data_IF_201436932353
#
_entry.id   IF_201436932353
#
_cell.length_a   1.000
_cell.length_b   1.000
_cell.length_c   1.000
_cell.angle_alpha   90.00
_cell.angle_beta   90.00
_cell.angle_gamma   90.00
#
_symmetry.space_group_name_H-M   'P 1'
#
loop_
_entity.id
_entity.type
_entity.pdbx_description
1 polymer ?
#
# COMPACT_ATOMS: atom_id res chain seq x y z
N UNK A 1 7.31 14.37 27.09
CA UNK A 1 6.30 13.35 26.18
C UNK A 1 5.40 13.59 25.82
N UNK A 2 4.29 13.19 27.08
CA UNK A 2 2.55 12.91 26.97
C UNK A 2 2.35 15.01 26.87
N UNK A 3 3.00 15.75 27.30
CA UNK A 3 2.47 17.34 26.96
C UNK A 3 2.86 17.37 25.69
N UNK A 4 4.12 17.00 25.12
CA UNK A 4 4.51 17.19 23.64
C UNK A 4 2.93 16.48 22.80
N UNK A 5 3.00 16.10 22.85
CA UNK A 5 1.14 14.97 21.99
C UNK A 5 0.27 15.65 22.79
N UNK A 6 -0.11 15.75 23.44
CA UNK A 6 -0.92 16.97 24.09
C UNK A 6 -1.00 18.37 22.86
N UNK A 7 0.04 19.65 22.95
CA UNK A 7 0.32 20.18 21.87
C UNK A 7 -0.02 20.17 20.75
N UNK A 8 0.85 18.91 20.23
CA UNK A 8 0.76 18.59 18.83
C UNK A 8 -0.54 17.93 18.86
N UNK A 9 -1.21 17.55 19.28
CA UNK A 9 -2.81 16.56 18.95
C UNK A 9 -3.59 18.05 19.62
N UNK A 10 -3.30 19.03 20.36
CA UNK A 10 -4.12 20.60 20.81
C UNK A 10 -3.72 21.76 19.30
N UNK A 11 -3.17 21.00 18.75
CA UNK A 11 -2.91 21.53 17.41
C UNK A 11 -3.92 21.41 16.43
N UNK A 12 -4.24 22.73 15.72
CA UNK A 12 -5.35 22.06 14.67
C UNK A 12 -5.65 20.94 14.41
N UNK A 13 -6.65 20.45 14.51
CA UNK A 13 -7.54 18.68 14.11
C UNK A 13 -6.59 18.59 12.49
N UNK A 14 -6.68 19.37 12.05
CA UNK A 14 -5.99 18.95 10.06
C UNK A 14 -4.77 18.45 10.23
N UNK A 15 -3.94 19.18 11.13
CA UNK A 15 -2.29 19.10 11.26
C UNK A 15 -2.32 17.82 11.72
N UNK A 16 -2.79 17.60 12.92
CA UNK A 16 -2.78 16.30 13.92
C UNK A 16 -3.33 14.98 13.16
N UNK A 17 -4.02 15.30 12.00
CA UNK A 17 -4.76 14.03 11.02
C UNK A 17 -3.64 13.73 10.18
N UNK A 18 -2.68 14.85 9.40
CA UNK A 18 -2.09 14.61 8.03
C UNK A 18 -0.72 13.92 8.85
N UNK A 19 -0.56 14.13 10.35
CA UNK A 19 0.82 13.50 11.23
C UNK A 19 0.44 12.32 11.28
N UNK A 20 -0.41 12.11 12.36
CA UNK A 20 -1.14 10.16 12.47
C UNK A 20 -1.30 9.98 10.99
N UNK A 21 -1.79 10.35 9.66
CA UNK A 21 -1.86 9.31 8.91
C UNK A 21 -0.44 9.10 8.67
N UNK A 22 0.48 9.91 8.48
CA UNK A 22 1.88 9.47 8.09
C UNK A 22 2.16 8.21 8.65
N UNK A 23 2.47 9.07 10.13
CA UNK A 23 3.08 8.17 10.83
C UNK A 23 1.91 6.41 11.29
N UNK A 24 0.87 6.16 11.00
CA UNK A 24 0.55 5.07 10.63
C UNK A 24 1.33 4.58 9.62
N UNK A 25 1.28 5.22 8.16
CA UNK A 25 1.91 4.86 7.12
C UNK A 25 3.32 4.32 7.59
N UNK A 26 4.02 4.75 7.95
CA UNK A 26 5.22 4.87 8.23
C UNK A 26 5.48 3.28 9.29
N UNK A 27 4.47 3.23 10.12
CA UNK A 27 4.67 2.46 11.36
C UNK A 27 3.89 0.76 10.65
N UNK A 28 3.46 1.11 9.96
CA UNK A 28 2.52 0.05 9.22
C UNK A 28 3.63 -0.71 8.36
N UNK A 29 3.65 -0.02 6.92
CA UNK A 29 4.70 -0.01 6.22
C UNK A 29 6.24 -0.48 6.73
N UNK A 30 6.65 0.35 7.25
CA UNK A 30 7.90 0.27 8.13
C UNK A 30 7.99 -0.95 8.73
N UNK A 31 7.31 -1.46 9.20
CA UNK A 31 6.95 -2.26 10.18
C UNK A 31 7.86 -3.83 9.58
N UNK A 32 6.63 -3.85 8.46
CA UNK A 32 6.82 -5.07 7.61
C UNK A 32 8.53 -5.45 7.17
N UNK A 33 8.86 -3.86 6.38
CA UNK A 33 10.12 -3.65 6.11
C UNK A 33 11.30 -4.42 6.90
N UNK A 34 11.32 -4.11 8.22
CA UNK A 34 11.93 -3.79 9.43
C UNK A 34 12.37 -5.42 9.49
N UNK A 35 10.82 -6.00 9.53
CA UNK A 35 11.31 -7.49 10.16
C UNK A 35 11.71 -8.74 9.21
N UNK A 36 11.36 -8.05 7.60
CA UNK A 36 12.20 -8.45 6.59
C UNK A 36 13.61 -8.19 6.64
N UNK A 37 14.04 -6.95 6.47
CA UNK A 37 15.09 -6.59 6.24
C UNK A 37 15.95 -7.13 7.61
N UNK A 38 15.84 -7.56 8.64
CA UNK A 38 16.54 -7.86 9.69
C UNK A 38 17.13 -9.63 9.76
N UNK A 39 15.90 -10.27 8.95
CA UNK A 39 15.79 -11.85 8.42
C UNK A 39 16.73 -12.15 7.32
N UNK A 40 16.24 -11.55 6.48
CA UNK A 40 17.04 -11.70 5.00
C UNK A 40 17.86 -10.71 4.46
N UNK A 41 18.29 -9.78 4.95
CA UNK A 41 19.14 -8.62 4.77
C UNK A 41 18.55 -7.23 3.96
N UNK A 42 19.14 -6.01 3.45
CA UNK A 42 18.39 -5.21 3.02
C UNK A 42 17.90 -5.27 1.59
N UNK A 43 18.87 -6.20 0.85
CA UNK A 43 18.14 -6.22 -0.67
C UNK A 43 16.96 -7.08 -0.99
N UNK A 44 16.93 -8.21 -0.05
CA UNK A 44 15.78 -9.06 -0.60
C UNK A 44 14.75 -8.94 0.15
N UNK A 45 14.90 -8.14 1.46
CA UNK A 45 14.04 -7.77 2.57
C UNK A 45 13.10 -6.39 1.42
N UNK A 46 13.89 -5.62 1.36
CA UNK A 46 13.14 -4.55 0.30
C UNK A 46 12.34 -5.11 -0.63
N UNK A 47 13.01 -6.16 -1.50
CA UNK A 47 11.88 -6.97 -2.64
C UNK A 47 10.86 -7.98 -2.12
N UNK A 48 10.77 -8.74 -1.16
CA UNK A 48 9.82 -9.23 -0.43
C UNK A 48 8.76 -8.32 0.11
N UNK A 49 9.55 -7.15 0.66
CA UNK A 49 8.36 -5.85 1.52
C UNK A 49 7.53 -5.20 0.72
N UNK A 50 8.30 -4.98 -1.04
CA UNK A 50 7.67 -4.56 -1.56
C UNK A 50 6.44 -5.79 -2.24
N UNK A 51 7.03 -6.74 -2.64
CA UNK A 51 6.17 -8.04 -3.32
C UNK A 51 4.87 -7.97 -2.72
N UNK A 52 5.38 -8.11 -1.35
CA UNK A 52 3.84 -8.49 -0.37
C UNK A 52 3.37 -6.72 -0.08
N UNK A 53 3.28 -6.16 0.22
CA UNK A 53 2.80 -4.59 -0.06
C UNK A 53 2.12 -4.82 -1.57
N UNK A 54 2.69 -4.62 -2.49
CA UNK A 54 1.86 -4.62 -3.72
C UNK A 54 0.61 -5.55 -4.03
N UNK A 55 1.67 -6.91 -3.78
CA UNK A 55 0.04 -7.91 -4.06
C UNK A 55 -0.77 -7.78 -3.22
N UNK A 56 -0.74 -7.47 -1.73
CA UNK A 56 -1.84 -7.25 -1.19
C UNK A 56 -2.95 -5.62 -2.03
N UNK A 57 -2.03 -4.72 -2.21
CA UNK A 57 -3.04 -3.74 -3.00
C UNK A 57 -3.97 -4.36 -3.98
N UNK A 58 -3.38 -5.20 -4.60
CA UNK A 58 -3.55 -5.61 -6.06
C UNK A 58 -4.65 -6.39 -5.80
N UNK A 59 -5.06 -7.31 -4.46
CA UNK A 59 -5.75 -8.18 -3.95
C UNK A 59 -7.11 -7.52 -3.74
N UNK A 60 -6.46 -6.01 -3.14
CA UNK A 60 -7.09 -5.28 -2.57
C UNK A 60 -8.15 -4.45 -2.74
N UNK A 61 -7.30 -4.08 -3.63
CA UNK A 61 -8.34 -3.21 -5.09
C UNK A 61 -9.14 -3.83 -6.02
N UNK A 62 -8.45 -5.25 -6.39
CA UNK A 62 -9.36 -6.05 -7.25
C UNK A 62 -10.80 -6.68 -6.30
N UNK A 63 -10.83 -6.22 -5.18
CA UNK A 63 -12.27 -6.34 -4.05
C UNK A 63 -13.09 -5.62 -4.83
N UNK A 64 -12.18 -4.09 -4.32
CA UNK A 64 -12.99 -2.75 -4.88
C UNK A 64 -13.51 -2.50 -6.56
N UNK A 65 -13.29 -3.48 -7.38
CA UNK A 65 -13.20 -3.57 -8.64
C UNK A 65 -14.60 -4.13 -8.81
N UNK A 66 -14.22 -5.53 -8.19
CA UNK A 66 -15.80 -6.78 -8.04
C UNK A 66 -17.13 -6.20 -7.91
N UNK A 67 -16.83 -5.88 -6.34
CA UNK A 67 -17.76 -5.72 -5.26
C UNK A 67 -18.21 -4.65 -5.43
N UNK A 68 -17.49 -3.41 -5.76
CA UNK A 68 -17.90 -1.85 -5.77
C UNK A 68 -18.11 -1.33 -4.03
N UNK A 69 -17.94 -0.12 -4.24
CA UNK A 69 -17.65 0.61 -2.49
C UNK A 69 -19.71 0.49 -2.07
N UNK A 70 -19.40 -0.53 -0.91
CA UNK A 70 -20.91 -0.26 -0.32
C UNK A 70 -21.11 0.92 0.55
N UNK A 71 -20.82 2.19 -0.81
CA UNK A 71 -20.76 3.71 -0.24
C UNK A 71 -22.59 3.94 -0.97
N UNK A 72 -23.21 5.06 -0.38
CA UNK A 72 -24.61 5.02 -1.34
C UNK A 72 -24.52 4.38 -2.85
N UNK A 73 -25.84 4.11 -2.80
CA UNK A 73 -25.73 3.05 -4.13
C UNK A 73 -25.35 4.22 -5.60
N UNK A 74 -24.98 3.85 -6.58
CA UNK A 74 -24.33 4.11 -7.95
C UNK A 74 -26.11 5.08 -8.58
N UNK A 75 -26.75 4.36 -8.26
CA UNK A 75 -28.40 5.09 -8.50
C UNK A 75 -28.73 6.45 -7.36
N UNK A 76 -27.55 6.67 -6.45
CA UNK A 76 -27.77 7.67 -5.15
C UNK A 76 -27.09 8.56 -5.81
N UNK A 77 -25.80 8.42 -6.64
CA UNK A 77 -25.26 9.53 -7.21
C UNK A 77 -25.14 10.14 -8.35
N UNK A 78 -25.85 11.49 -8.50
CA UNK A 78 -26.59 11.87 -9.81
C UNK A 78 -25.76 12.06 -10.44
N UNK A 79 -25.25 11.47 -11.97
CA UNK A 79 -24.48 11.90 -12.93
C UNK A 79 -23.52 10.79 -13.05
N UNK A 80 -23.14 9.85 -12.44
CA UNK A 80 -21.75 9.04 -12.81
C UNK A 80 -22.60 7.88 -13.23
N UNK A 81 -21.92 6.58 -14.10
CA UNK A 81 -22.18 5.45 -14.40
C UNK A 81 -21.42 4.21 -13.61
N UNK A 82 -22.02 3.04 -13.11
CA UNK A 82 -21.47 1.78 -12.83
C UNK A 82 -19.76 1.78 -13.08
N UNK A 83 -19.48 2.25 -14.14
CA UNK A 83 -18.16 2.35 -15.07
C UNK A 83 -17.31 3.19 -14.17
N UNK A 84 -17.74 4.36 -14.56
CA UNK A 84 -17.37 5.63 -14.05
C UNK A 84 -16.73 5.74 -12.55
N UNK A 85 -17.63 5.00 -11.86
CA UNK A 85 -17.11 4.95 -10.16
C UNK A 85 -16.40 4.02 -9.60
N UNK A 86 -15.80 3.03 -11.08
CA UNK A 86 -15.06 2.02 -10.79
C UNK A 86 -13.35 2.94 -11.53
N UNK A 87 -13.11 4.13 -12.15
CA UNK A 87 -12.31 3.87 -12.42
C UNK A 87 -11.09 4.37 -11.49
N UNK A 88 -11.23 4.87 -10.84
CA UNK A 88 -10.61 5.09 -9.89
C UNK A 88 -9.91 3.63 -8.93
N UNK A 89 -10.37 2.52 -8.61
CA UNK A 89 -10.09 1.40 -8.17
C UNK A 89 -9.26 0.59 -9.29
N UNK A 90 -10.24 0.89 -10.73
CA UNK A 90 -9.55 0.13 -11.84
C UNK A 90 -7.96 1.25 -12.23
N UNK A 91 -7.95 2.06 -11.87
CA UNK A 91 -6.64 2.45 -12.20
C UNK A 91 -5.52 2.01 -10.88
N UNK A 92 -5.94 2.21 -9.68
CA UNK A 92 -5.11 1.74 -8.47
C UNK A 92 -4.94 0.40 -8.41
N UNK A 93 -5.96 -0.36 -9.28
CA UNK A 93 -5.65 -2.17 -9.31
C UNK A 93 -4.71 -2.36 -10.46
N UNK A 94 -4.53 -1.21 -11.94
CA UNK A 94 -3.33 -1.55 -13.00
C UNK A 94 -2.50 -1.04 -12.32
N UNK A 95 -1.80 -0.17 -11.51
CA UNK A 95 -0.57 0.80 -10.92
C UNK A 95 -0.18 -0.13 -10.06
N UNK A 96 -0.94 -0.76 -8.92
CA UNK A 96 -0.58 -1.52 -8.40
C UNK A 96 -0.08 -3.24 -8.53
N UNK A 97 -0.83 -3.90 -9.51
CA UNK A 97 -0.37 -5.11 -10.22
C UNK A 97 0.74 -4.87 -11.08
N UNK A 98 0.87 -3.38 -11.70
CA UNK A 98 1.75 -3.35 -12.23
C UNK A 98 3.57 -3.63 -11.51
N UNK A 99 3.41 -2.34 -10.37
CA UNK A 99 4.66 -2.81 -9.52
C UNK A 99 4.57 -3.77 -9.06
N UNK A 100 3.81 -4.70 -8.33
CA UNK A 100 3.91 -6.26 -7.79
C UNK A 100 4.61 -7.10 -8.78
N UNK A 101 4.00 -6.87 -10.17
CA UNK A 101 4.84 -7.61 -11.11
C UNK A 101 5.96 -7.60 -10.93
N UNK A 102 6.70 -6.11 -11.40
CA UNK A 102 8.01 -5.38 -11.12
C UNK A 102 8.57 -6.02 -10.10
N UNK A 103 7.97 -5.96 -9.01
CA UNK A 103 8.58 -6.80 -7.97
C UNK A 103 9.18 -8.28 -7.90
N UNK A 104 8.08 -9.24 -8.58
CA UNK A 104 8.44 -10.59 -9.06
C UNK A 104 9.39 -10.53 -10.08
N UNK A 105 9.34 -9.55 -10.79
CA UNK A 105 10.58 -9.72 -12.04
C UNK A 105 12.14 -9.88 -10.93
N UNK A 106 11.97 -8.54 -10.36
CA UNK A 106 13.42 -8.35 -9.51
C UNK A 106 13.64 -9.49 -8.74
N UNK A 107 12.84 -9.99 -8.04
CA UNK A 107 13.08 -10.69 -6.99
C UNK A 107 13.84 -12.63 -7.67
N UNK A 108 12.79 -12.77 -9.14
CA UNK A 108 13.32 -13.78 -9.71
C UNK A 108 15.02 -13.57 -10.23
N UNK A 109 15.13 -12.06 -10.78
CA UNK A 109 16.72 -11.75 -10.92
C UNK A 109 17.70 -11.89 -9.94
N UNK A 110 17.30 -11.50 -8.80
CA UNK A 110 17.56 -11.79 -7.27
C UNK A 110 18.65 -12.83 -7.06
N UNK A 111 17.44 -13.62 -7.46
CA UNK A 111 17.84 -15.20 -7.04
C UNK A 111 18.79 -16.18 -8.15
N UNK A 112 18.20 -15.47 -9.08
CA UNK A 112 18.94 -16.27 -10.68
C UNK A 112 20.72 -15.49 -10.25
N UNK A 113 21.00 -14.26 -10.03
CA UNK A 113 22.39 -13.40 -9.31
C UNK A 113 22.78 -14.00 -8.43
N UNK A 114 22.16 -14.64 -7.06
CA UNK A 114 22.37 -15.52 -6.01
C UNK A 114 23.17 -16.78 -6.70
N UNK A 115 22.21 -17.70 -7.51
CA UNK A 115 22.57 -18.97 -7.47
C UNK A 115 23.94 -18.87 -8.52
N UNK A 116 24.08 -17.98 -9.36
CA UNK A 116 25.04 -17.85 -10.06
C UNK A 116 26.88 -17.61 -9.52
N UNK A 117 26.75 -17.13 -7.93
CA UNK A 117 27.51 -16.73 -7.69
C UNK A 117 28.46 -17.81 -6.10
N UNK A 118 27.51 -18.82 -6.38
CA UNK A 118 27.72 -20.27 -5.78
C UNK A 118 28.96 -21.46 -6.41
#
# INVERSE_FOLDING_TARGET
MREFFRELLSANLFITGIILTLAAFAIFYGSIYLLLYTNTGRRLGLLLAGAGIFGWLTISSMLFVIYAPRGPRPADIEGLNAFEIRIIPIAYLVVSAALFAGFLVALKQYEELAEGTA
#
